data_IF_930626695072
#
_entry.id   IF_930626695072
#
_cell.length_a   1.000
_cell.length_b   1.000
_cell.length_c   1.000
_cell.angle_alpha   90.00
_cell.angle_beta   90.00
_cell.angle_gamma   90.00
#
_symmetry.space_group_name_H-M   'P 1'
#
loop_
_entity.id
_entity.type
_entity.pdbx_description
1 polymer ?
#
# COMPACT_ATOMS: atom_id res chain seq x y z
N UNK A 1 -6.78 19.78 8.32
CA UNK A 1 -6.09 18.35 8.37
C UNK A 1 -4.78 18.31 8.83
N UNK A 2 -3.72 17.40 9.31
CA UNK A 2 -2.94 17.56 9.52
C UNK A 2 -1.95 16.78 8.05
N UNK A 3 -0.66 16.73 7.51
CA UNK A 3 -0.28 16.05 6.91
C UNK A 3 -0.40 14.62 6.71
N UNK A 4 0.39 14.09 7.84
CA UNK A 4 -0.08 12.80 8.22
C UNK A 4 -1.68 12.14 8.38
N UNK A 5 -2.48 12.46 8.40
CA UNK A 5 -4.06 12.78 8.24
C UNK A 5 -4.45 12.34 6.81
N UNK A 6 -3.72 13.35 5.87
CA UNK A 6 -4.04 13.27 4.30
C UNK A 6 -3.10 12.34 3.90
N UNK A 7 -1.56 11.48 4.45
CA UNK A 7 -1.43 10.63 3.93
C UNK A 7 -1.55 9.32 4.76
N UNK A 8 -2.78 9.03 5.35
CA UNK A 8 -3.17 7.67 5.99
C UNK A 8 -4.66 8.25 5.16
N UNK A 9 -5.25 8.84 4.54
CA UNK A 9 -6.08 8.80 3.83
C UNK A 9 -5.75 8.02 2.36
N UNK A 10 -4.63 8.74 1.93
CA UNK A 10 -3.99 8.26 0.79
C UNK A 10 -3.75 6.76 0.78
N UNK A 11 -2.89 6.44 1.43
CA UNK A 11 -2.72 5.11 2.14
C UNK A 11 -3.97 3.92 1.96
N UNK A 12 -5.15 4.25 2.70
CA UNK A 12 -6.10 3.65 2.71
C UNK A 12 -6.83 3.39 1.34
N UNK A 13 -6.73 4.70 0.64
CA UNK A 13 -7.43 4.90 -0.88
C UNK A 13 -6.26 4.29 -1.64
N UNK A 14 -5.16 4.14 -1.58
CA UNK A 14 -3.96 3.39 -2.38
C UNK A 14 -4.27 1.42 -1.85
N UNK A 15 -4.84 1.22 -1.09
CA UNK A 15 -5.10 -0.21 -0.45
C UNK A 15 -5.91 -0.70 -1.01
N UNK A 16 -7.27 0.12 -0.99
CA UNK A 16 -8.68 -0.49 -1.00
C UNK A 16 -8.85 -0.30 -2.93
N UNK A 17 -8.24 0.36 -3.41
CA UNK A 17 -8.24 -0.08 -5.11
C UNK A 17 -7.39 -0.83 -5.59
N UNK A 18 -6.53 -1.47 -4.45
CA UNK A 18 -6.01 -3.04 -5.03
C UNK A 18 -5.25 -2.71 -5.99
N UNK A 19 -4.35 -1.55 -6.13
CA UNK A 19 -3.74 -1.44 -7.25
C UNK A 19 -2.13 -1.24 -7.23
N UNK A 20 -1.67 -2.94 -7.69
CA UNK A 20 0.09 -2.71 -6.96
C UNK A 20 1.10 -1.48 -7.32
N UNK A 21 0.85 -1.25 -8.63
CA UNK A 21 1.18 -0.03 -9.25
C UNK A 21 1.47 1.26 -8.61
N UNK A 22 -0.26 1.85 -7.98
CA UNK A 22 -0.26 2.92 -7.10
C UNK A 22 0.55 2.52 -5.58
N UNK A 23 0.23 1.93 -5.35
CA UNK A 23 0.98 1.49 -3.83
C UNK A 23 2.27 1.70 -4.21
N UNK A 24 3.08 1.07 -5.18
CA UNK A 24 4.13 1.29 -5.07
C UNK A 24 4.72 2.72 -5.62
N UNK A 25 4.02 3.27 -6.21
CA UNK A 25 4.38 4.51 -6.26
C UNK A 25 4.69 5.64 -5.05
N UNK A 26 3.12 5.31 -4.29
CA UNK A 26 2.98 5.83 -2.79
C UNK A 26 4.44 5.35 -1.81
N UNK A 27 4.88 3.90 -2.00
CA UNK A 27 6.10 3.94 -1.02
C UNK A 27 7.42 4.93 -1.58
N UNK A 28 7.56 4.75 -2.39
CA UNK A 28 8.33 6.05 -3.59
C UNK A 28 8.17 7.29 -3.09
N UNK A 29 6.99 7.85 -2.92
CA UNK A 29 6.65 9.47 -2.62
C UNK A 29 7.04 9.39 -1.34
N UNK A 30 6.55 8.31 0.00
CA UNK A 30 6.55 8.51 1.37
C UNK A 30 7.91 8.19 1.21
N UNK A 31 8.86 8.02 0.88
CA UNK A 31 10.24 7.65 1.19
C UNK A 31 10.89 8.87 0.73
N UNK A 32 10.25 9.77 0.41
CA UNK A 32 11.22 11.05 -0.14
C UNK A 32 9.93 12.45 0.60
N UNK A 33 9.20 11.60 1.40
CA UNK A 33 8.63 12.70 2.21
C UNK A 33 8.99 13.10 4.05
N UNK A 34 9.63 14.40 3.82
CA UNK A 34 10.41 14.80 4.88
C UNK A 34 9.62 15.65 5.95
N UNK A 35 8.32 15.95 5.38
CA UNK A 35 7.35 16.67 6.48
C UNK A 35 6.75 15.38 7.37
N UNK A 36 6.98 14.37 7.23
CA UNK A 36 6.68 13.52 8.19
C UNK A 36 8.17 12.92 9.11
N UNK A 37 7.25 12.33 10.28
CA UNK A 37 8.42 11.71 11.26
C UNK A 37 9.14 10.38 10.95
N UNK A 38 9.89 9.66 10.51
CA UNK A 38 10.65 8.56 10.22
C UNK A 38 9.71 7.90 11.15
N UNK A 39 9.14 7.36 11.93
CA UNK A 39 8.00 6.60 12.76
C UNK A 39 6.62 6.48 11.84
N UNK A 40 5.71 7.71 11.60
CA UNK A 40 5.15 7.57 10.94
C UNK A 40 5.24 7.33 9.43
N UNK A 41 6.37 7.82 8.71
CA UNK A 41 6.60 7.18 7.09
C UNK A 41 7.06 5.40 7.27
N UNK A 42 7.94 5.11 8.36
CA UNK A 42 8.12 3.73 8.68
C UNK A 42 6.07 3.15 8.56
N UNK A 43 5.52 3.71 8.99
CA UNK A 43 4.16 2.83 9.85
C UNK A 43 3.50 3.32 8.43
N UNK A 44 3.43 3.99 7.92
CA UNK A 44 2.47 3.76 6.77
C UNK A 44 3.11 3.10 5.31
N UNK A 45 4.64 3.14 5.28
CA UNK A 45 4.94 1.99 4.24
C UNK A 45 5.06 0.23 4.81
N UNK A 46 5.25 0.26 6.07
CA UNK A 46 4.42 -1.19 6.09
C UNK A 46 3.66 -1.43 6.13
N UNK A 47 1.84 -0.69 6.18
CA UNK A 47 0.85 -1.02 5.81
C UNK A 47 0.99 -1.27 3.89
N UNK A 48 1.42 -0.35 3.36
CA UNK A 48 2.06 -0.94 1.89
C UNK A 48 2.22 -2.03 1.44
N UNK A 49 3.21 -2.47 2.12
CA UNK A 49 4.28 -3.43 1.85
C UNK A 49 3.68 -4.50 2.70
N UNK A 50 2.43 -5.03 3.62
CA UNK A 50 1.79 -5.90 3.36
C UNK A 50 0.96 -6.02 3.02
N UNK A 51 -0.10 -4.93 2.74
CA UNK A 51 -1.27 -4.91 1.12
C UNK A 51 -0.50 -5.42 0.16
N UNK A 52 0.40 -5.29 -0.17
CA UNK A 52 0.96 -5.52 -1.45
C UNK A 52 1.72 -7.22 -1.58
N UNK A 53 1.74 -7.55 -0.53
CA UNK A 53 2.26 -9.09 -0.39
C UNK A 53 0.83 -9.95 0.17
N UNK A 54 -0.03 -9.41 0.48
CA UNK A 54 -1.10 -10.01 0.53
C UNK A 54 -2.27 -10.04 -0.93
N UNK A 55 -2.16 -9.20 -1.76
CA UNK A 55 -2.34 -9.04 -2.92
C UNK A 55 -1.48 -10.01 -4.03
N UNK A 56 -0.52 -10.25 -3.73
CA UNK A 56 0.60 -11.44 -4.33
C UNK A 56 -0.08 -12.07 -4.25
N UNK A 57 -0.60 -12.74 -2.77
CA UNK A 57 -1.06 -13.83 -2.20
C UNK A 57 -2.74 -14.24 -3.06
N UNK A 58 -3.22 -13.30 -2.85
CA UNK A 58 -4.69 -13.25 -3.03
C UNK A 58 -5.13 -13.49 -4.73
N UNK A 59 -4.46 -12.63 -5.34
CA UNK A 59 -4.24 -13.00 -7.18
C UNK A 59 -3.13 -14.73 -7.53
N UNK A 60 -2.54 -15.28 -6.78
CA UNK A 60 -2.22 -16.57 -6.83
C UNK A 60 -3.54 -17.42 -6.75
N UNK A 61 -3.77 -17.35 -5.58
CA UNK A 61 -5.03 -18.47 -5.41
C UNK A 61 -6.40 -18.40 -6.16
N UNK A 62 -6.35 -17.03 -6.76
CA UNK A 62 -7.84 -16.54 -7.49
C UNK A 62 -7.41 -17.30 -8.88
N UNK A 63 -6.07 -17.03 -9.23
CA UNK A 63 -5.63 -17.96 -10.43
C UNK A 63 -6.04 -19.69 -10.63
N UNK A 64 -5.08 -20.17 -9.65
CA UNK A 64 -5.28 -21.58 -9.15
C UNK A 64 -6.50 -22.20 -9.52
N UNK A 65 -7.56 -21.22 -8.33
CA UNK A 65 -9.12 -21.36 -8.42
C UNK A 65 -9.47 -21.67 -9.68
N UNK A 66 -9.31 -20.74 -10.78
CA UNK A 66 -10.14 -20.54 -11.94
C UNK A 66 -9.61 -21.72 -13.42
N UNK A 67 -8.30 -22.49 -12.79
CA UNK A 67 -7.60 -23.39 -13.65
C UNK A 67 -7.96 -24.73 -13.14
N UNK A 68 -8.77 -24.71 -12.36
CA UNK A 68 -9.24 -26.20 -11.59
C UNK A 68 -10.56 -26.44 -11.74
N UNK A 69 -11.19 -25.53 -12.76
CA UNK A 69 -12.68 -25.55 -13.53
C UNK A 69 -12.61 -25.91 -14.67
#
# INVERSE_FOLDING_TARGET
MSHLEEVIARVDAAIDESVIAHMNELLIALSDDAELSREDRYTQQQRLRTAIAHHGRKHKEDMEARHEQ
#
